data_IF_873310292992
#
_entry.id   IF_873310292992
#
_cell.length_a   1.000
_cell.length_b   1.000
_cell.length_c   1.000
_cell.angle_alpha   90.00
_cell.angle_beta   90.00
_cell.angle_gamma   90.00
#
_symmetry.space_group_name_H-M   'P 1'
#
loop_
_entity.id
_entity.type
_entity.pdbx_description
1 polymer ?
#
# COMPACT_ATOMS: atom_id res chain seq x y z
N UNK A 1 -68.97 -29.52 0.91
CA UNK A 1 -67.95 -28.19 1.12
C UNK A 1 -66.29 -28.85 1.56
N UNK A 2 -65.38 -29.09 0.31
CA UNK A 2 -64.40 -29.65 0.58
C UNK A 2 -63.25 -28.62 0.19
N UNK A 3 -62.17 -28.42 0.76
CA UNK A 3 -61.13 -28.05 1.05
C UNK A 3 -60.32 -26.91 0.17
N UNK A 4 -60.23 -25.52 0.32
CA UNK A 4 -59.64 -24.51 0.05
C UNK A 4 -58.02 -25.04 -0.49
N UNK A 5 -57.64 -25.02 -1.91
CA UNK A 5 -56.25 -25.18 -2.09
C UNK A 5 -55.61 -24.55 -2.07
N UNK A 6 -55.00 -24.10 -0.49
CA UNK A 6 -54.08 -22.95 0.20
C UNK A 6 -52.47 -23.38 -0.26
N UNK A 7 -52.07 -23.25 -1.09
CA UNK A 7 -50.80 -23.46 -2.07
C UNK A 7 -50.63 -22.64 -3.16
N UNK A 8 -50.19 -21.38 -3.48
CA UNK A 8 -48.94 -20.92 -3.70
C UNK A 8 -48.17 -20.04 -3.25
N UNK A 9 -48.83 -19.76 -2.58
CA UNK A 9 -48.19 -18.05 -2.45
C UNK A 9 -46.89 -18.00 -1.40
N UNK A 10 -46.62 -18.69 -0.39
CA UNK A 10 -45.25 -19.46 0.53
C UNK A 10 -44.63 -20.14 -0.86
N UNK A 11 -45.06 -20.63 -1.45
CA UNK A 11 -44.03 -21.27 -2.26
C UNK A 11 -43.48 -19.96 -3.79
N UNK A 12 -44.23 -19.01 -3.75
CA UNK A 12 -43.84 -18.33 -4.71
C UNK A 12 -43.29 -17.19 -4.02
N UNK A 13 -42.76 -17.07 -2.74
CA UNK A 13 -42.38 -16.52 -1.57
C UNK A 13 -41.01 -16.25 -1.62
N UNK A 14 -40.81 -18.08 -1.45
CA UNK A 14 -39.54 -18.69 -1.19
C UNK A 14 -38.95 -18.85 -2.85
N UNK A 15 -39.52 -19.19 -3.67
CA UNK A 15 -38.87 -18.95 -5.24
C UNK A 15 -38.52 -17.35 -5.41
N UNK A 16 -39.06 -16.31 -5.43
CA UNK A 16 -38.56 -15.34 -5.42
C UNK A 16 -37.33 -14.90 -4.27
N UNK A 17 -37.08 -15.48 -3.34
CA UNK A 17 -35.87 -15.28 -2.46
C UNK A 17 -35.14 -15.31 -2.81
N UNK A 18 -35.17 -16.47 -3.01
CA UNK A 18 -34.04 -17.79 -4.06
C UNK A 18 -33.84 -17.15 -5.23
N UNK A 19 -34.50 -16.67 -5.75
CA UNK A 19 -34.18 -15.96 -7.33
C UNK A 19 -33.48 -14.56 -7.38
N UNK A 20 -33.51 -14.22 -6.01
CA UNK A 20 -32.71 -12.59 -5.72
C UNK A 20 -31.18 -12.89 -6.06
N UNK A 21 -30.68 -12.37 -7.28
CA UNK A 21 -28.97 -12.21 -7.13
C UNK A 21 -28.38 -11.04 -6.84
N UNK A 22 -27.51 -11.27 -5.85
CA UNK A 22 -26.76 -10.56 -5.02
C UNK A 22 -27.38 -10.61 -3.77
N UNK A 23 -27.44 -11.13 -2.75
CA UNK A 23 -27.45 -11.61 -1.59
C UNK A 23 -26.13 -11.93 -1.33
N UNK A 24 -24.92 -11.08 -0.89
CA UNK A 24 -23.90 -11.79 -0.38
C UNK A 24 -22.79 -11.54 -1.08
N UNK A 25 -22.14 -10.17 -1.11
CA UNK A 25 -20.91 -9.48 -1.25
C UNK A 25 -21.50 -8.20 -1.31
N UNK A 26 -20.87 -7.89 0.06
CA UNK A 26 -20.55 -6.47 0.50
C UNK A 26 -19.52 -5.99 -0.16
N UNK A 27 -19.32 -5.32 -1.48
CA UNK A 27 -18.50 -4.71 -1.98
C UNK A 27 -18.07 -3.33 -1.16
N UNK A 28 -16.37 -3.73 -0.65
CA UNK A 28 -15.98 -2.90 0.37
C UNK A 28 -15.09 -2.05 -0.90
N UNK A 29 -15.22 -1.04 -1.10
CA UNK A 29 -14.75 -0.25 -1.97
C UNK A 29 -13.66 0.75 -1.82
N UNK A 30 -13.02 1.07 -0.31
CA UNK A 30 -11.98 1.03 0.32
C UNK A 30 -12.16 0.92 2.03
N UNK A 31 -10.45 0.44 2.07
CA UNK A 31 -10.36 -0.28 3.56
C UNK A 31 -9.11 0.60 4.37
N UNK A 32 -9.91 1.27 5.40
CA UNK A 32 -9.03 1.59 6.13
C UNK A 32 -8.62 0.68 7.49
N UNK A 33 -7.10 0.71 7.51
CA UNK A 33 -7.38 0.17 9.24
C UNK A 33 -5.85 0.75 9.25
N UNK A 34 -5.80 0.30 11.52
CA UNK A 34 -5.00 0.55 12.31
C UNK A 34 -4.40 -0.29 12.78
N UNK A 35 -3.21 -0.65 12.76
CA UNK A 35 -2.77 -1.58 13.36
C UNK A 35 -1.36 -1.53 14.11
N UNK A 36 -1.82 -1.89 15.30
CA UNK A 36 -0.72 -1.69 16.36
C UNK A 36 -0.36 -2.89 17.21
N UNK A 37 0.76 -2.88 17.71
CA UNK A 37 1.62 -3.73 18.71
C UNK A 37 2.13 -4.09 19.48
N UNK A 38 1.75 -4.23 20.76
CA UNK A 38 2.97 -4.14 21.56
C UNK A 38 3.52 -5.74 22.03
N UNK A 39 5.10 -5.64 21.98
CA UNK A 39 6.10 -7.06 21.93
C UNK A 39 6.97 -6.99 23.12
N UNK A 40 7.47 -7.96 23.95
CA UNK A 40 8.25 -8.15 24.86
C UNK A 40 9.45 -9.40 24.14
N UNK A 41 10.53 -9.50 24.18
CA UNK A 41 11.40 -10.14 23.16
C UNK A 41 12.47 -10.47 24.46
N UNK A 42 12.47 -11.88 24.12
CA UNK A 42 13.64 -13.22 25.46
C UNK A 42 15.22 -12.18 25.80
N UNK A 43 15.39 -12.26 25.00
CA UNK A 43 16.96 -11.31 24.79
C UNK A 43 17.61 -10.52 25.17
N UNK A 44 16.68 -9.83 26.19
CA UNK A 44 16.65 -8.43 26.76
C UNK A 44 15.75 -8.10 27.65
N UNK A 45 14.59 -8.80 27.55
CA UNK A 45 13.62 -8.13 27.85
C UNK A 45 12.91 -6.53 27.07
N UNK A 46 13.52 -6.40 25.61
CA UNK A 46 13.55 -5.57 24.76
C UNK A 46 12.28 -5.46 24.36
N UNK A 47 11.90 -4.07 24.98
CA UNK A 47 10.32 -3.98 24.05
C UNK A 47 10.08 -3.19 23.48
N UNK A 48 9.29 -3.38 22.35
CA UNK A 48 9.30 -2.62 21.53
C UNK A 48 7.32 -2.52 21.03
N UNK A 49 6.85 -1.43 20.68
CA UNK A 49 5.44 -1.29 20.05
C UNK A 49 5.73 -0.80 18.88
N UNK A 50 4.73 -0.57 18.01
CA UNK A 50 4.48 0.34 16.63
C UNK A 50 3.22 0.44 17.19
N UNK A 51 2.66 1.61 15.66
CA UNK A 51 1.22 1.96 15.92
C UNK A 51 1.75 2.07 14.19
N UNK A 52 0.37 2.18 13.15
CA UNK A 52 0.53 2.32 12.14
C UNK A 52 -0.81 2.35 11.58
N UNK A 53 -1.04 3.28 10.44
CA UNK A 53 -2.57 3.51 9.49
C UNK A 53 -2.16 3.37 8.20
N UNK A 54 -3.11 2.62 7.70
CA UNK A 54 -3.40 1.34 6.46
C UNK A 54 -4.31 2.23 5.87
N UNK A 55 -4.16 2.29 4.33
CA UNK A 55 -5.08 2.77 3.11
C UNK A 55 -5.20 1.98 2.30
N UNK A 56 -6.35 1.11 1.90
CA UNK A 56 -6.08 -0.38 1.06
C UNK A 56 -4.50 -1.34 0.77
N UNK A 57 -4.17 -1.06 2.33
CA UNK A 57 -2.81 -2.11 2.26
C UNK A 57 -1.33 -1.26 2.10
N UNK A 58 -1.79 0.62 1.67
CA UNK A 58 -0.70 0.71 1.71
C UNK A 58 -0.72 1.80 3.00
N UNK A 59 0.33 1.81 3.57
CA UNK A 59 1.06 2.43 4.85
C UNK A 59 1.11 3.94 4.67
N UNK A 60 -0.19 4.48 5.46
CA UNK A 60 0.04 5.89 5.06
C UNK A 60 0.81 6.77 6.17
N UNK A 61 1.22 6.34 7.83
CA UNK A 61 1.94 7.10 8.31
C UNK A 61 2.38 6.11 9.39
N UNK A 62 3.01 6.02 10.00
CA UNK A 62 3.46 5.47 11.63
C UNK A 62 3.71 6.50 12.30
N UNK A 63 3.86 6.42 13.88
CA UNK A 63 4.24 6.74 15.05
C UNK A 63 5.36 6.49 15.12
N UNK A 64 6.14 7.64 15.58
CA UNK A 64 7.51 7.68 15.90
C UNK A 64 7.60 7.53 17.77
N UNK A 65 7.92 6.31 18.07
CA UNK A 65 6.90 6.49 19.58
C UNK A 65 7.85 7.26 20.62
N UNK A 66 9.45 6.85 20.25
CA UNK A 66 10.48 8.06 20.73
C UNK A 66 10.49 8.94 21.13
N UNK A 67 10.75 9.91 19.75
CA UNK A 67 10.38 11.49 19.01
C UNK A 67 8.80 11.16 19.33
N UNK A 68 7.68 11.13 19.30
CA UNK A 68 6.26 11.21 19.74
C UNK A 68 5.86 12.23 18.63
N UNK A 69 6.01 11.84 17.39
CA UNK A 69 5.61 12.42 16.06
C UNK A 69 5.24 11.62 15.07
N UNK A 70 3.85 11.99 14.07
CA UNK A 70 3.99 10.75 13.58
C UNK A 70 4.40 11.17 12.26
N UNK A 71 5.04 10.11 11.38
CA UNK A 71 5.76 10.45 10.76
C UNK A 71 4.78 9.86 9.31
N UNK A 72 4.69 10.53 8.36
CA UNK A 72 4.17 10.28 6.99
C UNK A 72 4.78 9.73 5.63
N UNK A 73 4.01 8.57 5.71
CA UNK A 73 5.18 7.74 4.05
C UNK A 73 5.10 8.55 2.95
N UNK A 74 4.24 9.22 2.64
CA UNK A 74 4.22 10.35 1.69
C UNK A 74 4.32 11.76 2.16
N UNK A 75 5.36 12.44 2.47
CA UNK A 75 5.10 13.60 3.18
C UNK A 75 4.18 15.05 2.56
N UNK A 76 3.61 14.83 1.05
CA UNK A 76 2.93 15.77 0.65
C UNK A 76 1.63 15.63 1.59
N UNK A 77 1.07 14.35 1.85
CA UNK A 77 0.07 13.98 2.47
C UNK A 77 -0.16 14.78 3.97
N UNK A 78 0.77 15.00 4.94
CA UNK A 78 0.99 15.84 5.86
C UNK A 78 0.76 17.14 5.86
N UNK A 79 0.43 17.85 4.36
CA UNK A 79 -0.33 18.90 3.73
C UNK A 79 -2.17 19.02 3.85
N UNK A 80 -2.30 18.03 3.90
CA UNK A 80 -4.18 17.85 3.73
C UNK A 80 -4.22 16.63 4.99
N UNK A 81 -3.62 15.70 5.81
CA UNK A 81 -4.13 15.46 7.05
C UNK A 81 -3.09 15.40 7.93
N UNK A 82 -3.74 15.14 9.18
CA UNK A 82 -2.81 15.46 10.61
C UNK A 82 -3.17 14.46 11.43
N UNK A 83 -2.19 13.80 12.34
CA UNK A 83 -3.14 12.84 13.14
C UNK A 83 -2.07 13.41 14.19
N UNK A 84 -2.52 12.96 15.46
CA UNK A 84 -2.02 13.60 17.24
C UNK A 84 -1.15 12.00 17.53
N UNK A 85 -0.16 12.20 17.82
CA UNK A 85 0.91 11.16 17.90
C UNK A 85 0.52 10.47 19.92
N UNK A 86 0.01 11.47 20.17
CA UNK A 86 -0.61 11.18 21.84
C UNK A 86 -1.57 10.04 21.75
N UNK A 87 -2.48 9.84 20.65
CA UNK A 87 -3.30 9.34 20.37
C UNK A 87 -3.13 7.57 20.56
N UNK A 88 -1.87 7.74 19.56
CA UNK A 88 -0.99 6.27 19.18
C UNK A 88 -0.29 6.05 20.65
N UNK A 89 0.36 7.01 21.32
CA UNK A 89 0.94 6.64 22.28
C UNK A 89 0.06 6.51 23.33
N UNK A 90 -1.01 7.07 23.84
CA UNK A 90 -2.15 5.96 24.49
C UNK A 90 -2.80 5.06 24.38
N UNK A 91 -2.76 4.55 23.46
CA UNK A 91 -3.01 2.91 22.42
C UNK A 91 -2.10 2.00 23.08
N UNK A 92 -0.42 2.58 22.67
CA UNK A 92 0.48 1.35 23.07
C UNK A 92 0.32 1.23 24.03
N UNK A 93 0.37 2.50 25.38
CA UNK A 93 0.36 2.45 26.50
C UNK A 93 -0.69 1.24 27.41
N UNK A 94 -1.64 1.17 26.76
CA UNK A 94 -2.97 -0.16 26.82
C UNK A 94 -2.62 -1.44 26.21
N UNK A 95 -1.83 -0.94 24.87
CA UNK A 95 -1.25 -2.45 24.62
C UNK A 95 -0.37 -2.89 25.58
N UNK A 96 0.59 -2.07 26.02
CA UNK A 96 1.70 -2.44 27.02
C UNK A 96 0.87 -3.16 28.30
N UNK A 97 -0.28 -2.68 28.60
CA UNK A 97 -1.01 -3.22 30.14
C UNK A 97 -1.77 -4.40 29.98
N UNK A 98 -2.21 -4.48 28.04
CA UNK A 98 -3.25 -5.80 27.83
C UNK A 98 -2.10 -7.04 27.25
N UNK A 99 -0.62 -7.03 27.56
CA UNK A 99 0.15 -7.73 26.85
C UNK A 99 0.64 -8.44 28.40
N UNK A 100 0.79 -7.18 29.29
CA UNK A 100 1.30 -8.40 30.26
C UNK A 100 -0.06 -8.92 31.19
N UNK A 101 -1.37 -8.52 30.97
CA UNK A 101 -2.76 -9.17 31.59
C UNK A 101 -2.37 -10.74 30.82
N UNK A 102 -2.59 -10.28 29.48
CA UNK A 102 -2.17 -11.79 28.60
C UNK A 102 -0.95 -12.79 28.59
N UNK A 103 0.10 -12.15 29.18
CA UNK A 103 1.37 -13.46 29.08
C UNK A 103 1.13 -13.61 30.39
N UNK A 104 0.46 -13.43 32.00
CA UNK A 104 0.28 -13.76 32.94
C UNK A 104 -0.83 -14.98 32.38
N UNK A 105 -2.29 -14.66 32.25
CA UNK A 105 -3.54 -15.64 31.76
C UNK A 105 -3.06 -16.90 30.73
N UNK A 106 -2.04 -16.89 29.98
CA UNK A 106 -1.35 -17.33 28.90
C UNK A 106 -0.26 -18.53 30.02
N UNK A 107 0.11 -18.57 31.57
CA UNK A 107 1.16 -18.98 31.83
C UNK A 107 2.26 -18.98 30.93
N UNK A 108 2.81 -17.65 30.77
CA UNK A 108 4.17 -16.92 30.14
C UNK A 108 4.35 -18.01 28.45
N UNK A 109 2.98 -18.41 27.96
CA UNK A 109 3.15 -18.90 26.53
C UNK A 109 4.20 -18.54 25.30
N UNK A 110 5.00 -18.41 25.30
CA UNK A 110 5.66 -17.81 23.45
C UNK A 110 4.99 -17.82 22.54
N UNK A 111 4.91 -16.99 21.64
CA UNK A 111 4.58 -16.89 20.13
C UNK A 111 5.89 -18.09 19.46
N UNK A 112 5.13 -18.64 18.40
CA UNK A 112 5.86 -19.30 17.76
C UNK A 112 6.17 -18.99 16.45
N UNK A 113 8.00 -19.03 15.93
CA UNK A 113 8.40 -18.14 14.85
C UNK A 113 8.19 -18.90 13.85
N UNK A 114 7.56 -17.79 13.00
CA UNK A 114 7.22 -18.20 11.51
C UNK A 114 8.42 -18.23 10.78
N UNK A 115 8.78 -19.07 10.04
CA UNK A 115 9.89 -18.69 8.89
C UNK A 115 9.31 -17.66 7.65
N UNK A 116 10.30 -16.68 7.44
CA UNK A 116 10.19 -15.63 6.36
C UNK A 116 10.29 -16.01 4.79
N UNK A 117 9.43 -16.27 4.05
CA UNK A 117 9.66 -16.76 2.79
C UNK A 117 9.75 -15.31 2.05
N UNK A 118 11.19 -15.51 1.59
CA UNK A 118 11.36 -14.29 1.18
C UNK A 118 10.91 -13.63 -0.19
N UNK A 119 10.47 -12.70 -0.45
CA UNK A 119 9.29 -11.88 -1.35
C UNK A 119 10.33 -11.77 -2.62
N UNK A 120 10.17 -12.07 -4.10
CA UNK A 120 10.58 -12.12 -4.76
C UNK A 120 10.55 -10.58 -5.17
N UNK A 121 11.32 -9.92 -5.21
CA UNK A 121 11.07 -8.46 -5.56
C UNK A 121 10.76 -7.71 -7.29
N UNK A 122 9.56 -7.19 -7.03
CA UNK A 122 8.92 -7.17 -8.66
C UNK A 122 9.90 -5.72 -8.67
N UNK A 123 10.38 -5.05 -8.17
CA UNK A 123 9.87 -3.59 -9.20
C UNK A 123 11.96 -3.10 -9.63
N UNK A 124 13.05 -4.03 -9.29
CA UNK A 124 14.29 -3.70 -10.17
C UNK A 124 14.16 -3.74 -11.71
N UNK A 125 13.58 -4.78 -11.97
CA UNK A 125 13.61 -4.98 -13.54
C UNK A 125 13.03 -3.84 -14.59
N UNK A 126 11.90 -2.96 -14.01
CA UNK A 126 11.06 -2.46 -14.47
C UNK A 126 12.12 -1.01 -14.25
N UNK A 127 12.34 -0.73 -13.80
CA UNK A 127 13.09 0.81 -13.12
C UNK A 127 14.36 0.55 -13.38
N UNK A 128 15.46 -0.38 -13.81
CA UNK A 128 16.75 -0.85 -14.75
C UNK A 128 16.07 -0.80 -16.70
N UNK A 129 14.48 -1.20 -17.12
CA UNK A 129 14.47 -0.80 -18.42
C UNK A 129 14.09 0.20 -18.38
N UNK A 130 13.64 1.42 -17.58
CA UNK A 130 13.09 2.76 -17.77
C UNK A 130 14.50 3.43 -17.72
N UNK A 131 15.28 3.32 -16.88
CA UNK A 131 16.23 3.42 -16.86
C UNK A 131 17.27 3.87 -18.24
N UNK A 132 17.59 2.65 -18.40
CA UNK A 132 18.40 1.77 -19.90
C UNK A 132 17.88 2.71 -21.52
N UNK A 133 16.47 3.14 -21.04
CA UNK A 133 15.22 3.16 -21.96
C UNK A 133 15.95 4.95 -22.13
N UNK A 134 15.49 5.91 -21.11
CA UNK A 134 16.25 6.75 -20.94
C UNK A 134 17.59 7.00 -21.55
N UNK A 135 18.26 6.47 -21.45
CA UNK A 135 20.17 6.69 -21.50
C UNK A 135 19.77 6.55 -23.24
N UNK A 136 19.48 5.72 -23.92
CA UNK A 136 19.67 5.02 -25.18
C UNK A 136 19.13 6.27 -25.65
N UNK A 137 17.88 6.68 -24.99
CA UNK A 137 17.11 7.80 -26.26
C UNK A 137 17.67 9.13 -25.56
N UNK A 138 18.68 9.66 -24.53
CA UNK A 138 19.23 10.68 -25.26
C UNK A 138 20.61 10.68 -25.63
N UNK A 139 21.09 9.10 -25.60
CA UNK A 139 22.20 9.26 -26.52
C UNK A 139 22.05 9.39 -27.73
N UNK A 140 20.90 8.88 -28.26
CA UNK A 140 20.24 8.90 -29.65
C UNK A 140 19.92 10.37 -30.35
N UNK A 141 19.19 11.46 -29.40
CA UNK A 141 19.19 12.78 -29.59
C UNK A 141 20.26 13.25 -29.84
N UNK A 142 21.37 13.08 -29.27
CA UNK A 142 22.52 13.61 -29.01
C UNK A 142 23.16 13.43 -30.35
N UNK A 143 23.38 12.45 -30.49
CA UNK A 143 24.07 11.64 -31.88
C UNK A 143 23.38 12.08 -32.88
N UNK A 144 22.04 12.27 -32.85
CA UNK A 144 21.23 13.08 -34.05
C UNK A 144 21.29 14.25 -34.53
N UNK A 145 21.42 14.75 -33.61
CA UNK A 145 21.93 16.66 -33.24
C UNK A 145 23.00 16.88 -34.27
N UNK A 146 23.62 15.84 -33.85
CA UNK A 146 24.99 16.11 -33.98
C UNK A 146 25.16 16.02 -35.83
N UNK A 147 24.79 14.77 -35.76
CA UNK A 147 24.79 14.44 -37.87
C UNK A 147 23.78 15.18 -38.48
N UNK A 148 22.49 15.94 -37.95
CA UNK A 148 22.13 17.31 -38.79
C UNK A 148 22.78 18.47 -38.83
N UNK A 149 23.29 18.42 -37.74
CA UNK A 149 24.68 19.90 -37.45
C UNK A 149 25.46 19.65 -38.57
N UNK A 150 26.62 18.61 -38.47
CA UNK A 150 27.22 18.63 -39.68
C UNK A 150 26.75 17.71 -41.03
N UNK A 151 25.40 17.48 -41.25
CA UNK A 151 24.64 17.45 -42.50
C UNK A 151 24.23 18.86 -43.26
N UNK A 152 23.62 19.48 -42.14
CA UNK A 152 23.52 21.28 -42.50
C UNK A 152 24.69 22.41 -43.01
N UNK A 153 25.84 21.87 -42.55
CA UNK A 153 27.33 22.53 -42.22
C UNK A 153 28.29 22.02 -44.02
N UNK A 154 27.95 20.68 -44.16
CA UNK A 154 28.51 20.07 -45.08
C UNK A 154 27.56 20.37 -46.56
N UNK A 155 25.82 20.67 -46.16
CA UNK A 155 25.18 21.28 -47.71
C UNK A 155 25.75 22.72 -47.76
N UNK A 156 25.97 23.46 -46.73
CA UNK A 156 26.08 24.81 -46.89
C UNK A 156 27.58 24.97 -47.17
N UNK A 157 28.41 23.95 -47.28
CA UNK A 157 29.80 23.97 -48.09
C UNK A 157 29.91 23.86 -49.02
N UNK A 158 28.80 22.76 -49.62
CA UNK A 158 28.61 21.52 -51.15
C UNK A 158 27.80 22.93 -52.12
N UNK A 159 26.81 23.96 -51.19
CA UNK A 159 25.95 24.55 -52.08
C UNK A 159 26.70 26.69 -51.61
N UNK A 160 27.60 27.01 -51.91
CA UNK A 160 27.67 28.36 -52.09
C UNK A 160 27.20 29.09 -52.84
N UNK A 161 26.01 29.48 -52.56
CA UNK A 161 25.14 30.47 -53.49
C UNK A 161 25.73 31.99 -53.75
N UNK A 162 26.87 31.73 -54.82
CA UNK A 162 27.54 33.06 -55.25
C UNK A 162 26.62 33.83 -55.34
N UNK A 163 27.09 35.15 -55.22
CA UNK A 163 26.89 36.61 -55.31
C UNK A 163 26.13 36.79 -56.56
N UNK A 164 24.42 37.27 -56.53
CA UNK A 164 24.25 37.72 -57.52
C UNK A 164 24.62 38.88 -58.46
#
# INVERSE_FOLDING_TARGET
MGAGRGVPMAQLALLTLLTLPGAGAVTVDHVTSQAEFYQRTDRSQQESGQYMHEFDQDEMFYVDLERKETVWRLPEFSKFASFEAQDALGNIAVDKHNLEIMIKRSNHTRAENEAQVPTPVPETTETLVCALGLAVGIVGIIAGTILIIKGMKMNAARNPRGPL
#
